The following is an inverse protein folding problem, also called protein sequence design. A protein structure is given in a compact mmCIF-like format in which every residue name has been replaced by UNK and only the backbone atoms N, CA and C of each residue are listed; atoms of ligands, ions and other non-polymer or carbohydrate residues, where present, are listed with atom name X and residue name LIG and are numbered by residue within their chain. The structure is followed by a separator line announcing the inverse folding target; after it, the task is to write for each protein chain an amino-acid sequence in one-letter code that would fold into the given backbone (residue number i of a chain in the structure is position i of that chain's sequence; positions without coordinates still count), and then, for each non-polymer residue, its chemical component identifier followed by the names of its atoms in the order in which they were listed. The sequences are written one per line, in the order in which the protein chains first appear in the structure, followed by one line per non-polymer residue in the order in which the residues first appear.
data_IF_566107256696
#
_entry.id   IF_566107256696
#
_cell.length_a   1.000
_cell.length_b   1.000
_cell.length_c   1.000
_cell.angle_alpha   90.00
_cell.angle_beta   90.00
_cell.angle_gamma   90.00
#
_symmetry.space_group_name_H-M   'P 1'
#
loop_
_entity.id
_entity.type
_entity.pdbx_description
1 polymer ?
#
# COMPACT_ATOMS: atom_id res chain seq x y z
N UNK A 1 -13.76 -2.41 -3.10
CA UNK A 1 -14.68 -1.61 -2.13
C UNK A 1 -13.87 0.10 -2.18
N UNK A 2 -14.90 0.69 -2.48
CA UNK A 2 -14.30 2.39 -2.56
C UNK A 2 -13.92 2.81 -1.11
N UNK A 3 -13.22 3.79 -1.77
CA UNK A 3 -12.87 4.65 -0.51
C UNK A 3 -14.20 5.46 0.23
N UNK A 4 -15.01 5.79 -1.02
CA UNK A 4 -16.33 6.50 -0.36
C UNK A 4 -17.08 5.74 0.58
N UNK A 5 -16.90 4.15 0.31
CA UNK A 5 -17.79 3.31 1.35
C UNK A 5 -16.94 3.47 2.78
N UNK A 6 -16.01 3.41 2.62
CA UNK A 6 -14.94 3.53 3.62
C UNK A 6 -15.52 4.57 4.72
N UNK A 7 -14.83 6.09 3.87
CA UNK A 7 -15.62 7.10 4.71
C UNK A 7 -16.90 7.20 5.11
N UNK A 8 -18.14 6.72 4.47
CA UNK A 8 -18.86 6.44 4.96
C UNK A 8 -19.26 5.78 5.94
N UNK A 9 -18.81 4.88 6.34
CA UNK A 9 -18.47 3.58 7.16
C UNK A 9 -17.80 4.13 8.71
N UNK A 10 -17.05 5.48 8.64
CA UNK A 10 -15.96 6.03 9.14
C UNK A 10 -14.97 4.78 9.82
N UNK A 11 -14.65 4.13 8.93
CA UNK A 11 -13.42 3.05 8.95
C UNK A 11 -12.08 3.64 8.94
N UNK A 12 -11.42 3.84 9.45
CA UNK A 12 -9.53 4.16 8.87
C UNK A 12 -9.44 3.36 7.88
N UNK A 13 -8.46 4.28 7.14
CA UNK A 13 -7.86 3.51 5.92
C UNK A 13 -6.82 3.98 5.41
N UNK A 14 -6.27 3.25 4.98
CA UNK A 14 -4.47 3.38 3.92
C UNK A 14 -4.71 3.01 2.65
N UNK A 15 -3.57 3.77 1.85
CA UNK A 15 -3.08 2.74 0.55
C UNK A 15 -1.54 3.01 0.37
N UNK A 16 -1.76 0.90 -0.10
CA UNK A 16 -0.47 0.66 -1.14
C UNK A 16 -0.43 0.84 -1.89
N UNK A 17 0.35 1.52 -2.81
CA UNK A 17 0.51 1.97 -4.04
C UNK A 17 1.33 0.54 -4.97
N UNK A 18 1.23 -0.19 -5.61
CA UNK A 18 1.52 -0.86 -6.55
C UNK A 18 1.65 -0.89 -7.98
N UNK A 19 3.18 -1.23 -8.38
CA UNK A 19 3.93 -0.55 -9.60
C UNK A 19 3.69 1.16 -9.52
N UNK A 20 4.38 1.32 -8.29
CA UNK A 20 4.77 2.71 -8.41
C UNK A 20 5.88 3.63 -9.48
N UNK A 21 5.46 4.41 -9.45
CA UNK A 21 6.65 5.08 -11.24
C UNK A 21 6.33 4.48 -12.33
N UNK A 22 5.15 3.87 -12.65
CA UNK A 22 4.73 4.04 -14.16
C UNK A 22 3.35 4.39 -14.11
N UNK A 23 2.97 5.76 -15.36
CA UNK A 23 2.23 6.04 -15.69
C UNK A 23 2.21 7.61 -15.19
N UNK A 24 1.35 8.20 -14.15
CA UNK A 24 1.02 9.50 -13.61
C UNK A 24 0.84 9.18 -12.35
N UNK A 25 0.76 10.79 -11.53
CA UNK A 25 0.89 10.96 -10.23
C UNK A 25 -0.74 11.00 -10.18
N UNK A 26 -1.59 10.22 -10.88
CA UNK A 26 -2.85 10.91 -10.29
C UNK A 26 -3.38 10.00 -9.12
N UNK A 27 -2.99 9.02 -8.89
CA UNK A 27 -3.58 8.32 -7.58
C UNK A 27 -2.71 8.87 -6.34
N UNK A 28 -1.41 9.74 -6.74
CA UNK A 28 -0.85 9.86 -5.31
C UNK A 28 -1.35 11.38 -4.83
N UNK A 29 -1.51 12.38 -6.26
CA UNK A 29 -2.51 13.63 -6.16
C UNK A 29 -3.53 13.42 -5.38
N UNK A 30 -4.78 12.41 -6.04
CA UNK A 30 -5.82 12.16 -5.70
C UNK A 30 -5.66 11.73 -4.05
N UNK A 31 -4.58 10.69 -3.57
CA UNK A 31 -4.68 10.32 -2.19
C UNK A 31 -4.34 11.76 -1.12
N UNK A 32 -3.09 12.44 -1.61
CA UNK A 32 -2.75 13.66 -1.15
C UNK A 32 -3.92 14.85 -0.80
N UNK A 33 -4.93 15.24 -2.49
CA UNK A 33 -5.48 15.94 -1.93
C UNK A 33 -6.79 15.39 -1.27
N UNK A 34 -7.12 14.25 -0.60
CA UNK A 34 -7.86 13.65 0.08
C UNK A 34 -7.63 13.28 1.43
N UNK A 35 -6.41 13.74 1.71
CA UNK A 35 -5.70 13.16 3.01
C UNK A 35 -5.52 12.08 3.25
N UNK A 36 -5.82 10.89 2.29
CA UNK A 36 -5.20 9.43 2.51
C UNK A 36 -3.89 8.74 2.24
N UNK A 37 -3.79 8.61 3.64
CA UNK A 37 -2.05 8.11 4.11
C UNK A 37 -1.73 6.53 2.71
N UNK A 38 -0.76 7.19 1.95
CA UNK A 38 -0.18 6.33 1.75
C UNK A 38 0.96 5.10 2.58
N UNK A 39 0.70 4.32 2.48
CA UNK A 39 1.64 3.22 3.73
C UNK A 39 2.62 2.96 3.27
N UNK A 40 2.57 2.30 1.65
CA UNK A 40 3.80 1.82 0.94
C UNK A 40 3.30 2.39 -0.43
N UNK A 41 4.71 2.52 -1.36
CA UNK A 41 5.06 2.35 -2.16
C UNK A 41 5.97 1.17 -2.83
N UNK A 42 5.28 0.34 -3.78
CA UNK A 42 5.73 -0.81 -4.63
C UNK A 42 6.23 -0.21 -5.61
N UNK A 43 7.47 -0.34 -6.24
CA UNK A 43 8.22 -0.11 -7.49
C UNK A 43 7.74 -1.44 -8.25
N UNK A 44 7.72 -0.33 -9.84
CA UNK A 44 7.65 -1.20 -10.69
C UNK A 44 8.88 -1.89 -11.55
N UNK A 45 9.29 -3.03 -10.94
CA UNK A 45 9.94 -3.87 -10.77
C UNK A 45 9.65 -5.39 -11.14
N UNK A 46 10.16 -5.81 -12.79
CA UNK A 46 9.62 -6.83 -13.40
C UNK A 46 10.33 -8.08 -12.48
N UNK A 47 11.03 -8.01 -11.84
CA UNK A 47 11.56 -9.28 -10.89
C UNK A 47 10.19 -9.59 -10.11
N UNK A 48 9.86 -8.48 -8.98
CA UNK A 48 8.76 -8.35 -8.73
C UNK A 48 6.97 -8.97 -8.90
N UNK A 49 7.18 -8.44 -10.29
CA UNK A 49 6.14 -8.78 -11.58
C UNK A 49 6.16 -10.23 -11.62
N UNK A 50 7.08 -10.95 -11.67
CA UNK A 50 7.39 -12.53 -11.43
C UNK A 50 6.80 -13.28 -10.57
N UNK A 51 7.35 -12.52 -9.32
CA UNK A 51 6.89 -13.36 -7.99
C UNK A 51 5.69 -13.05 -7.51
N UNK A 52 5.01 -12.01 -8.11
CA UNK A 52 3.21 -12.39 -7.49
C UNK A 52 2.21 -12.64 -8.53
N UNK A 53 3.18 -12.75 -9.71
CA UNK A 53 2.28 -13.74 -10.37
C UNK A 53 2.19 -15.21 -10.40
N UNK A 54 3.55 -15.54 -9.76
CA UNK A 54 3.44 -16.75 -9.38
C UNK A 54 2.41 -17.29 -7.86
N UNK A 55 1.89 -16.05 -7.54
CA UNK A 55 1.46 -15.69 -6.08
C UNK A 55 2.26 -16.26 -5.03
N UNK A 56 3.80 -15.80 -4.96
CA UNK A 56 4.81 -15.85 -3.82
C UNK A 56 4.67 -14.38 -3.59
N UNK A 57 5.04 -14.40 -2.00
CA UNK A 57 5.43 -13.75 -1.23
C UNK A 57 6.69 -12.68 -1.53
N UNK A 58 6.20 -11.27 -1.59
CA UNK A 58 7.53 -10.15 -1.99
C UNK A 58 8.46 -10.45 -0.54
N UNK A 59 8.47 -10.96 0.28
CA UNK A 59 9.31 -11.35 1.63
C UNK A 59 10.19 -12.33 1.48
N UNK A 60 9.63 -13.62 0.33
CA UNK A 60 10.45 -14.73 -0.14
C UNK A 60 11.65 -14.27 -0.95
N UNK A 61 11.27 -13.26 -1.92
CA UNK A 61 12.45 -12.26 -2.81
C UNK A 61 12.72 -11.81 -2.28
N UNK A 62 12.79 -10.43 -1.52
CA UNK A 62 13.55 -9.84 -0.98
C UNK A 62 12.71 -9.57 0.59
N UNK A 63 13.81 -9.94 1.54
CA UNK A 63 13.81 -9.59 3.08
C UNK A 63 13.88 -8.55 3.74
N UNK A 64 14.29 -7.31 2.46
CA UNK A 64 14.28 -6.17 2.90
C UNK A 64 12.80 -5.93 3.18
N UNK A 65 11.30 -6.34 2.23
CA UNK A 65 10.13 -6.32 2.39
C UNK A 65 9.49 -6.63 3.89
N UNK A 66 9.99 -7.19 4.38
CA UNK A 66 9.59 -7.79 5.67
C UNK A 66 9.54 -6.72 6.46
N UNK A 67 10.37 -5.61 6.64
CA UNK A 67 11.02 -4.72 7.52
C UNK A 67 9.36 -3.73 7.55
N UNK A 68 9.37 -3.19 5.61
CA UNK A 68 8.40 -2.43 5.54
C UNK A 68 7.08 -3.13 5.87
N UNK A 69 6.65 -4.06 6.02
CA UNK A 69 5.32 -4.57 6.20
C UNK A 69 5.38 -4.70 7.50
N UNK A 70 5.99 -5.05 8.36
CA UNK A 70 6.12 -4.95 9.89
C UNK A 70 5.64 -3.35 10.50
N UNK A 71 6.58 -2.45 9.47
CA UNK A 71 6.19 -1.04 9.77
C UNK A 71 4.78 -0.97 9.84
N UNK A 72 4.36 -0.88 8.41
CA UNK A 72 2.65 -1.03 8.45
C UNK A 72 1.66 -1.38 9.18
N UNK A 73 2.41 -2.84 9.43
CA UNK A 73 1.27 -3.41 10.59
C UNK A 73 1.03 -2.45 11.82
N UNK A 74 2.24 -2.24 12.33
CA UNK A 74 2.71 -1.44 13.58
C UNK A 74 1.80 -0.12 13.30
N UNK A 75 1.63 0.83 12.20
CA UNK A 75 1.37 1.73 11.90
C UNK A 75 -0.39 1.28 11.97
N UNK A 76 -1.15 0.26 11.40
CA UNK A 76 -2.69 0.09 11.35
C UNK A 76 -2.40 -0.59 13.15
N UNK A 77 -1.89 -0.94 13.80
CA UNK A 77 -2.14 -1.25 14.94
C UNK A 77 -2.70 0.10 15.90
N UNK A 78 -1.34 0.92 15.89
CA UNK A 78 -2.05 2.35 16.27
C UNK A 78 -2.48 3.21 15.74
N UNK A 79 -3.10 2.35 14.44
CA UNK A 79 -4.33 3.48 14.37
C UNK A 79 -5.68 3.36 14.85
N UNK A 80 -5.93 1.41 15.00
CA UNK A 80 -6.89 0.98 15.56
C UNK A 80 -7.13 1.04 16.68
N UNK A 81 -6.06 1.55 17.62
CA UNK A 81 -6.20 1.77 18.90
C UNK A 81 -6.04 2.84 19.83
N UNK A 82 -6.61 3.76 19.20
CA UNK A 82 -7.50 5.41 19.27
C UNK A 82 -8.66 5.04 18.94
#
# INVERSE_FOLDING_TARGET
ISIEVLKNMNIPYGVIINRDGIGNDEVENYCMGNNIKILLKIPNDREIAKFYSRGEALVEYDKSWKKKFESILKEIEKEIER
#
